data_IF_821444097496
#
_entry.id   IF_821444097496
#
_cell.length_a   1.000
_cell.length_b   1.000
_cell.length_c   1.000
_cell.angle_alpha   90.00
_cell.angle_beta   90.00
_cell.angle_gamma   90.00
#
_symmetry.space_group_name_H-M   'P 1'
#
loop_
_entity.id
_entity.type
_entity.pdbx_description
1 polymer ?
#
# COMPACT_ATOMS: atom_id res chain seq x y z
N UNK A 1 -30.62 -22.20 13.13
CA UNK A 1 -29.15 -21.73 13.05
C UNK A 1 -28.35 -20.58 13.38
N UNK A 2 -27.18 -20.74 14.02
CA UNK A 2 -26.48 -19.61 14.77
C UNK A 2 -26.06 -18.76 13.65
N UNK A 3 -25.63 -17.30 14.41
CA UNK A 3 -25.44 -16.55 13.00
C UNK A 3 -23.79 -16.39 14.07
N UNK A 4 -22.86 -16.04 12.94
CA UNK A 4 -21.50 -16.50 13.29
C UNK A 4 -21.19 -15.14 13.56
N UNK A 5 -21.20 -14.42 15.21
CA UNK A 5 -20.48 -12.96 15.39
C UNK A 5 -18.99 -12.99 15.03
N UNK A 6 -18.71 -12.02 14.71
CA UNK A 6 -17.52 -11.80 14.02
C UNK A 6 -17.05 -10.78 15.01
N UNK A 7 -15.92 -11.80 15.70
CA UNK A 7 -15.11 -10.76 16.60
C UNK A 7 -14.35 -9.95 16.48
N UNK A 8 -14.73 -8.40 16.70
CA UNK A 8 -14.00 -7.51 16.49
C UNK A 8 -12.65 -7.80 17.34
N UNK A 9 -10.84 -7.50 16.51
CA UNK A 9 -10.27 -7.95 17.23
C UNK A 9 -9.90 -6.22 17.63
N UNK A 10 -8.96 -6.18 19.06
CA UNK A 10 -9.30 -4.82 20.48
C UNK A 10 -8.29 -3.90 19.06
N UNK A 11 -9.35 -2.58 18.69
CA UNK A 11 -8.17 -1.55 18.17
C UNK A 11 -6.76 -1.29 18.66
N UNK A 12 -6.83 -1.56 19.93
CA UNK A 12 -5.43 -0.98 20.73
C UNK A 12 -4.23 -1.97 20.46
N UNK A 13 -3.94 -2.59 19.61
CA UNK A 13 -3.20 -3.95 19.32
C UNK A 13 -2.46 -2.96 17.81
N UNK A 14 -3.03 -2.16 16.99
CA UNK A 14 -2.69 -1.50 15.70
C UNK A 14 -1.79 -0.60 15.78
N UNK A 15 -2.84 0.12 17.08
CA UNK A 15 -2.57 1.72 17.48
C UNK A 15 -0.73 1.81 18.22
N UNK A 16 -0.89 0.48 18.49
CA UNK A 16 1.10 0.48 18.80
C UNK A 16 1.82 -0.26 17.95
N UNK A 17 1.48 -0.78 16.96
CA UNK A 17 2.19 -0.90 15.37
C UNK A 17 2.61 -0.04 15.07
N UNK A 18 1.50 0.98 14.56
CA UNK A 18 2.22 2.15 13.95
C UNK A 18 2.79 3.11 14.56
N UNK A 19 2.45 3.10 15.56
CA UNK A 19 2.99 3.91 16.97
C UNK A 19 4.89 4.00 16.84
N UNK A 20 4.90 2.20 16.99
CA UNK A 20 6.42 1.91 16.87
C UNK A 20 6.87 1.71 15.47
N UNK A 21 5.78 1.92 14.45
CA UNK A 21 6.58 2.44 13.16
C UNK A 21 6.84 3.90 12.78
N UNK A 22 6.04 4.70 13.11
CA UNK A 22 6.60 5.99 12.97
C UNK A 22 7.80 6.65 13.86
N UNK A 23 7.75 6.09 14.91
CA UNK A 23 8.96 6.16 15.79
C UNK A 23 10.86 6.03 15.64
N UNK A 24 10.37 4.53 14.48
CA UNK A 24 11.19 3.73 14.26
C UNK A 24 11.94 4.52 12.47
N UNK A 25 10.65 4.88 12.45
CA UNK A 25 11.52 5.70 10.53
C UNK A 25 11.15 7.01 10.39
N UNK A 26 11.22 7.49 11.09
CA UNK A 26 10.61 9.04 11.19
C UNK A 26 11.52 9.80 12.01
N UNK A 27 12.69 9.47 12.99
CA UNK A 27 13.12 10.13 13.44
C UNK A 27 14.62 10.51 13.12
N UNK A 28 14.97 10.24 11.78
CA UNK A 28 16.41 10.91 10.78
C UNK A 28 15.73 11.46 9.56
N UNK A 29 16.11 12.96 9.35
CA UNK A 29 16.40 13.22 8.45
C UNK A 29 17.82 13.19 7.38
N UNK A 30 17.93 12.83 6.40
CA UNK A 30 19.13 12.57 5.89
C UNK A 30 20.01 13.41 5.62
N UNK A 31 21.10 14.07 6.24
CA UNK A 31 21.40 15.17 6.45
C UNK A 31 22.09 15.24 5.16
N UNK A 32 21.80 16.18 4.35
CA UNK A 32 22.58 16.65 2.89
C UNK A 32 23.56 17.52 3.46
N UNK A 33 24.70 16.32 2.94
CA UNK A 33 26.07 16.70 2.78
C UNK A 33 26.46 17.63 2.31
N UNK A 34 25.54 18.95 1.77
CA UNK A 34 26.52 20.44 1.18
C UNK A 34 26.13 21.81 1.93
N UNK A 35 27.21 22.27 2.11
CA UNK A 35 27.20 23.24 2.80
C UNK A 35 27.25 23.60 4.62
N UNK A 36 28.27 23.62 5.41
CA UNK A 36 28.59 24.36 5.65
C UNK A 36 28.25 25.20 6.73
N UNK A 37 26.86 24.66 6.68
CA UNK A 37 25.99 25.80 7.60
C UNK A 37 25.14 24.55 8.90
N UNK A 38 25.49 25.04 10.38
CA UNK A 38 25.05 24.23 11.25
C UNK A 38 23.23 24.18 10.69
N UNK A 39 23.07 23.43 9.93
CA UNK A 39 21.22 22.96 10.13
C UNK A 39 21.20 22.67 11.46
N UNK A 40 19.69 22.79 11.47
CA UNK A 40 19.20 22.70 12.77
C UNK A 40 18.97 21.27 12.60
N UNK A 41 19.30 21.00 13.51
CA UNK A 41 18.72 19.14 14.11
C UNK A 41 17.70 18.96 14.35
N UNK A 42 16.39 19.76 14.17
CA UNK A 42 15.24 20.10 14.92
C UNK A 42 14.60 19.52 13.78
N UNK A 43 14.10 19.32 12.57
CA UNK A 43 13.56 19.26 11.11
C UNK A 43 14.02 17.27 11.15
N UNK A 44 12.94 16.75 12.04
CA UNK A 44 12.78 15.36 11.85
C UNK A 44 11.71 14.95 10.65
N UNK A 45 11.89 13.63 10.23
CA UNK A 45 10.97 13.33 9.13
C UNK A 45 9.19 12.88 9.24
N UNK A 46 9.05 12.82 10.68
CA UNK A 46 7.97 13.16 11.45
C UNK A 46 7.10 14.23 11.40
N UNK A 47 8.01 15.81 11.47
CA UNK A 47 7.34 16.91 11.19
C UNK A 47 7.26 17.24 10.11
N UNK A 48 8.00 17.12 9.06
CA UNK A 48 7.26 17.64 7.33
C UNK A 48 6.15 16.44 7.05
N UNK A 49 6.34 14.93 8.32
CA UNK A 49 4.43 14.59 7.62
C UNK A 49 3.58 15.52 8.33
N UNK A 50 3.64 15.83 9.53
CA UNK A 50 2.56 16.50 10.44
C UNK A 50 2.20 17.94 9.81
N UNK A 51 2.94 18.52 9.15
CA UNK A 51 2.45 19.65 8.23
C UNK A 51 2.42 19.41 6.90
N UNK A 52 2.61 18.19 6.07
CA UNK A 52 1.81 17.39 5.33
C UNK A 52 0.18 17.00 5.87
N UNK A 53 0.20 16.76 6.18
CA UNK A 53 -0.97 16.41 7.00
C UNK A 53 -2.04 17.07 7.09
N UNK A 54 -1.49 18.71 8.03
CA UNK A 54 -2.35 19.82 8.09
C UNK A 54 -2.33 20.39 7.34
N UNK A 55 -1.80 20.32 6.03
CA UNK A 55 -2.10 21.13 4.82
C UNK A 55 -2.60 20.74 3.59
N UNK A 56 -3.63 19.84 3.84
CA UNK A 56 -4.31 18.81 3.08
C UNK A 56 -3.82 17.87 1.80
N UNK A 57 -2.77 17.40 2.44
CA UNK A 57 -1.83 16.21 1.34
C UNK A 57 -1.70 17.22 0.56
N UNK A 58 -1.07 18.34 0.61
CA UNK A 58 -0.41 19.62 -0.82
C UNK A 58 1.11 19.65 -0.57
N UNK A 59 1.17 18.89 -1.48
CA UNK A 59 3.11 18.73 -1.27
C UNK A 59 3.87 20.04 -1.22
N UNK A 60 3.30 21.09 -2.40
CA UNK A 60 3.95 22.34 -2.55
C UNK A 60 3.49 23.37 -1.34
N UNK A 61 2.24 23.25 -0.70
CA UNK A 61 2.25 24.34 0.39
C UNK A 61 2.97 23.47 1.34
N UNK A 62 3.08 22.27 1.46
CA UNK A 62 4.18 21.75 2.73
C UNK A 62 5.69 22.31 2.48
N UNK A 63 6.29 22.21 1.08
CA UNK A 63 7.26 22.50 1.02
C UNK A 63 7.70 23.71 1.53
N UNK A 64 7.03 24.45 1.27
CA UNK A 64 6.89 26.18 1.84
C UNK A 64 6.65 26.95 3.33
N UNK A 65 6.27 25.88 3.67
CA UNK A 65 5.85 25.64 5.38
C UNK A 65 6.71 25.38 6.47
N UNK A 66 7.91 24.01 5.67
CA UNK A 66 8.60 23.76 6.35
C UNK A 66 9.88 24.22 5.87
N UNK A 67 9.71 24.76 4.54
CA UNK A 67 11.24 25.58 4.40
C UNK A 67 11.17 26.98 5.36
N UNK A 68 10.04 27.26 5.64
CA UNK A 68 9.60 28.83 6.59
C UNK A 68 9.98 28.11 7.86
N UNK A 69 9.35 27.20 8.81
CA UNK A 69 9.33 26.58 9.97
C UNK A 69 10.86 25.91 10.40
N UNK A 70 11.79 25.71 9.72
CA UNK A 70 12.86 24.51 9.95
C UNK A 70 14.40 25.71 9.04
N UNK A 71 13.57 26.26 8.28
CA UNK A 71 14.98 26.56 7.21
C UNK A 71 15.56 25.71 6.39
N UNK A 72 15.04 24.79 6.31
CA UNK A 72 15.64 24.12 5.50
C UNK A 72 14.92 23.14 4.27
N UNK A 73 15.49 23.41 2.89
CA UNK A 73 15.05 23.23 1.94
C UNK A 73 14.56 21.69 1.05
N UNK A 74 13.51 21.82 1.67
CA UNK A 74 12.74 20.55 1.19
C UNK A 74 12.23 20.35 -0.38
N UNK A 75 12.76 19.29 -1.17
CA UNK A 75 12.30 19.15 -2.84
C UNK A 75 10.76 18.22 -2.44
N UNK A 76 10.28 18.81 -3.63
CA UNK A 76 8.42 18.03 -3.75
C UNK A 76 8.82 16.89 -4.12
N UNK A 77 9.85 16.10 -4.23
CA UNK A 77 10.49 14.79 -4.38
C UNK A 77 10.24 14.03 -3.13
N UNK A 78 11.60 14.77 -2.46
CA UNK A 78 11.55 13.87 -0.85
C UNK A 78 10.22 14.07 -0.49
N UNK A 79 9.15 15.05 -0.22
CA UNK A 79 7.82 14.57 0.12
C UNK A 79 7.23 13.59 -0.67
N UNK A 80 7.08 13.31 -1.56
CA UNK A 80 6.23 12.52 -2.43
C UNK A 80 6.24 10.88 -2.13
N UNK A 81 8.38 11.01 -1.63
CA UNK A 81 9.18 9.29 -1.52
C UNK A 81 8.23 9.08 -0.32
N UNK A 82 8.21 10.82 0.72
CA UNK A 82 7.86 9.85 2.75
C UNK A 82 6.77 9.66 2.01
N UNK A 83 5.90 10.17 1.35
CA UNK A 83 4.17 10.02 0.97
C UNK A 83 3.79 8.42 0.43
N UNK A 84 4.65 8.16 -0.59
CA UNK A 84 4.66 6.73 -1.56
C UNK A 84 5.13 5.94 0.06
N UNK A 85 5.77 5.76 0.82
CA UNK A 85 6.23 4.97 1.96
C UNK A 85 5.03 4.61 2.80
N UNK A 86 3.87 5.97 3.25
CA UNK A 86 3.16 5.95 3.99
C UNK A 86 1.77 5.62 2.79
N UNK A 87 1.40 5.65 1.44
CA UNK A 87 0.55 4.70 1.19
C UNK A 87 0.49 3.55 0.98
N UNK A 88 1.27 2.37 1.75
CA UNK A 88 1.66 1.38 2.01
C UNK A 88 0.06 0.74 3.41
N UNK A 89 -0.22 2.07 4.34
CA UNK A 89 -0.61 2.14 5.51
C UNK A 89 -2.20 3.06 4.94
N UNK A 90 -2.27 3.34 3.76
CA UNK A 90 -3.27 4.50 3.66
C UNK A 90 -4.70 4.23 3.99
N UNK A 91 -4.94 2.66 4.21
CA UNK A 91 -5.97 2.31 4.22
C UNK A 91 -6.38 2.67 6.00
N UNK A 92 -5.73 2.31 6.95
CA UNK A 92 -5.83 2.66 8.03
C UNK A 92 -4.95 4.26 8.37
N UNK A 93 -4.67 5.07 7.98
CA UNK A 93 -4.07 6.15 7.74
C UNK A 93 -5.74 6.67 7.65
N UNK A 94 -6.34 6.83 7.10
CA UNK A 94 -7.84 7.37 6.93
C UNK A 94 -8.37 7.32 7.44
N UNK A 95 -8.66 6.26 7.93
CA UNK A 95 -9.45 5.80 9.26
C UNK A 95 -8.80 6.48 10.59
N UNK A 96 -7.68 6.36 10.98
CA UNK A 96 -7.46 6.91 12.19
C UNK A 96 -6.41 8.44 11.71
N UNK A 97 -6.89 9.55 11.18
CA UNK A 97 -6.55 10.10 10.99
C UNK A 97 -6.50 11.82 11.79
N UNK A 98 -7.20 11.80 13.32
CA UNK A 98 -7.65 12.37 13.81
C UNK A 98 -6.71 11.48 15.06
N UNK A 99 -6.20 10.95 14.87
CA UNK A 99 -5.50 10.20 16.28
C UNK A 99 -3.53 9.96 15.86
N UNK A 100 -3.59 10.25 14.78
CA UNK A 100 -2.28 10.33 14.00
C UNK A 100 -1.59 11.82 14.10
N UNK A 101 -2.88 12.89 13.55
CA UNK A 101 -2.52 13.84 14.13
C UNK A 101 -2.24 14.08 15.70
N UNK A 102 -3.05 13.50 16.26
CA UNK A 102 -2.83 13.98 17.68
C UNK A 102 -1.72 13.76 17.85
N UNK A 103 -1.19 12.20 17.70
CA UNK A 103 -0.12 11.44 18.40
C UNK A 103 1.12 12.38 17.44
N UNK A 104 1.14 13.08 16.05
CA UNK A 104 2.66 13.66 15.47
C UNK A 104 2.08 14.97 16.23
N UNK A 105 1.50 15.51 16.61
CA UNK A 105 1.42 16.61 17.35
C UNK A 105 1.92 16.27 19.33
N UNK A 106 2.08 15.11 19.17
CA UNK A 106 2.59 15.15 20.78
C UNK A 106 3.52 14.34 20.80
N UNK A 107 4.23 13.80 19.71
CA UNK A 107 5.91 13.38 19.52
C UNK A 107 6.67 14.31 18.74
N UNK A 108 5.67 15.17 17.70
CA UNK A 108 6.40 16.30 17.29
C UNK A 108 6.00 17.55 17.05
N UNK A 109 6.38 18.14 18.72
CA UNK A 109 5.67 19.43 18.72
C UNK A 109 6.29 20.26 17.91
N UNK A 110 6.08 21.06 17.29
CA UNK A 110 6.28 22.07 16.88
C UNK A 110 7.34 23.36 17.55
N UNK A 111 8.25 23.17 17.62
CA UNK A 111 9.54 24.43 18.57
C UNK A 111 8.63 25.87 18.60
N UNK A 112 8.35 26.34 19.55
CA UNK A 112 8.34 27.89 19.52
C UNK A 112 9.00 28.98 18.81
N UNK A 113 9.28 29.75 18.05
CA UNK A 113 9.80 30.65 17.76
C UNK A 113 11.40 31.65 18.50
N UNK A 114 11.95 31.71 17.75
CA UNK A 114 12.77 33.00 17.67
C UNK A 114 13.52 33.44 16.81
N UNK A 115 13.06 34.59 16.58
CA UNK A 115 13.26 36.12 15.56
C UNK A 115 13.17 36.00 14.35
N UNK A 116 11.96 36.44 13.46
CA UNK A 116 11.78 37.66 12.44
C UNK A 116 10.73 37.68 12.16
N UNK A 117 9.72 38.84 12.80
CA UNK A 117 8.71 40.10 12.03
C UNK A 117 7.58 39.28 10.84
N UNK A 118 6.56 39.15 11.16
CA UNK A 118 5.17 39.29 10.61
C UNK A 118 4.30 39.00 11.17
N UNK A 119 3.31 39.93 11.80
CA UNK A 119 1.97 39.39 12.41
C UNK A 119 1.08 39.28 11.19
N UNK A 120 0.38 37.81 10.82
CA UNK A 120 -0.50 37.74 10.35
C UNK A 120 -1.17 36.66 9.90
N UNK A 121 -1.15 35.51 10.59
CA UNK A 121 -2.37 34.67 10.25
C UNK A 121 -2.39 33.93 11.44
N UNK A 122 -3.88 34.38 11.84
CA UNK A 122 -4.65 33.83 12.82
C UNK A 122 -4.79 32.36 12.66
N UNK A 123 -4.86 31.28 14.02
CA UNK A 123 -5.25 30.31 13.88
C UNK A 123 -6.85 30.14 13.83
N UNK A 124 -7.58 29.64 12.72
CA UNK A 124 -9.25 29.55 13.16
C UNK A 124 -9.20 27.94 12.52
N UNK A 125 -9.50 27.22 13.87
CA UNK A 125 -10.35 26.23 13.45
C UNK A 125 -12.04 26.45 13.82
N UNK A 126 -13.36 26.39 12.88
CA UNK A 126 -14.39 26.08 13.46
C UNK A 126 -14.83 26.27 11.98
N UNK A 127 -15.91 24.83 11.98
CA UNK A 127 -17.06 24.44 11.76
C UNK A 127 -17.79 25.30 10.53
N UNK A 128 -18.68 24.37 9.67
CA UNK A 128 -19.94 24.74 8.86
C UNK A 128 -19.99 25.59 7.92
N UNK A 129 -20.64 24.86 7.11
CA UNK A 129 -21.14 25.13 5.54
C UNK A 129 -22.86 26.02 5.69
N UNK A 130 -23.43 26.72 4.63
CA UNK A 130 -22.89 27.04 3.38
C UNK A 130 -23.21 28.53 2.97
N UNK A 131 -22.76 29.22 1.82
CA UNK A 131 -23.35 30.54 0.98
C UNK A 131 -23.01 30.40 0.27
N UNK A 132 -23.66 30.65 -0.94
CA UNK A 132 -24.02 30.98 -2.37
C UNK A 132 -23.26 32.00 -2.91
N UNK A 133 -22.33 32.21 -4.32
CA UNK A 133 -22.77 32.90 -5.23
C UNK A 133 -21.48 32.88 -5.98
N UNK A 134 -21.34 33.06 -7.36
CA UNK A 134 -20.77 33.71 -8.78
C UNK A 134 -19.26 34.29 -8.72
N UNK A 135 -18.43 34.36 -9.62
CA UNK A 135 -18.67 33.18 -10.73
C UNK A 135 -17.36 33.27 -11.59
N UNK A 136 -17.98 32.32 -12.81
CA UNK A 136 -16.58 32.33 -13.70
C UNK A 136 -15.22 32.25 -14.29
N UNK A 137 -14.97 30.83 -14.07
CA UNK A 137 -13.64 30.58 -14.93
C UNK A 137 -14.08 29.41 -15.56
N UNK A 138 -13.83 29.00 -17.21
CA UNK A 138 -14.15 27.91 -18.15
C UNK A 138 -12.90 26.94 -18.02
N UNK A 139 -14.05 25.52 -17.66
CA UNK A 139 -13.20 24.38 -17.43
C UNK A 139 -13.33 23.56 -18.58
N UNK A 140 -12.62 22.90 -19.36
CA UNK A 140 -12.37 21.90 -19.87
C UNK A 140 -11.20 21.05 -20.22
N UNK A 141 -10.87 20.36 -18.80
CA UNK A 141 -10.02 19.31 -18.91
C UNK A 141 -11.51 18.27 -19.50
N UNK A 142 -11.00 16.96 -20.59
CA UNK A 142 -10.95 15.50 -20.23
C UNK A 142 -10.55 14.78 -21.68
N UNK A 143 -10.04 14.17 -20.86
CA UNK A 143 -9.94 12.73 -22.28
C UNK A 143 -11.36 12.08 -21.76
N UNK A 144 -11.45 11.59 -22.72
CA UNK A 144 -12.27 9.96 -22.54
C UNK A 144 -11.98 8.92 -23.83
N UNK A 145 -10.96 7.60 -24.00
CA UNK A 145 -11.30 6.81 -24.61
C UNK A 145 -13.12 6.40 -24.66
N UNK A 146 -13.42 5.95 -25.77
CA UNK A 146 -14.01 4.16 -25.88
C UNK A 146 -13.88 4.01 -27.40
N UNK A 147 -14.16 2.48 -27.32
CA UNK A 147 -14.39 1.88 -28.61
C UNK A 147 -15.40 1.90 -29.58
N UNK A 148 -15.41 1.33 -30.81
CA UNK A 148 -16.54 0.85 -31.54
C UNK A 148 -18.01 1.18 -31.48
N UNK A 149 -18.58 1.60 -32.61
CA UNK A 149 -19.07 0.81 -33.29
C UNK A 149 -19.60 1.77 -35.28
N UNK A 150 -19.85 0.53 -35.90
CA UNK A 150 -20.26 1.04 -37.45
C UNK A 150 -21.60 0.77 -37.25
N UNK A 151 -22.30 2.04 -37.71
CA UNK A 151 -23.41 2.12 -38.38
C UNK A 151 -23.88 3.85 -38.91
N UNK A 152 -24.09 3.52 -40.26
CA UNK A 152 -24.86 4.90 -41.15
C UNK A 152 -25.76 5.42 -40.20
N UNK A 153 -25.83 6.90 -41.01
CA UNK A 153 -27.50 7.44 -40.20
C UNK A 153 -27.91 7.00 -41.68
N UNK A 154 -28.88 6.04 -41.28
CA UNK A 154 -30.32 6.97 -42.13
C UNK A 154 -30.65 7.59 -42.06
N UNK A 155 -30.74 8.79 -43.14
CA UNK A 155 -31.32 9.47 -43.55
C UNK A 155 -33.01 9.47 -43.70
N UNK A 156 -33.29 9.59 -42.81
CA UNK A 156 -35.10 9.77 -42.49
C UNK A 156 -35.68 10.90 -43.22
N UNK A 157 -35.76 11.02 -44.86
CA UNK A 157 -36.82 11.81 -45.44
C UNK A 157 -38.06 12.20 -45.23
N UNK A 158 -39.06 13.11 -44.60
CA UNK A 158 -40.34 13.05 -45.08
C UNK A 158 -40.03 14.11 -46.45
N UNK A 159 -41.25 14.12 -47.43
CA UNK A 159 -40.77 15.19 -48.83
C UNK A 159 -41.56 16.29 -48.78
N UNK A 160 -40.27 17.18 -49.48
CA UNK A 160 -40.88 18.26 -49.90
C UNK A 160 -40.26 18.36 -51.84
N UNK A 161 -41.51 18.55 -52.30
CA UNK A 161 -41.34 18.73 -53.76
C UNK A 161 -40.35 20.02 -54.33
N UNK A 162 -39.55 19.57 -55.81
CA UNK A 162 -39.00 21.17 -56.17
C UNK A 162 -37.66 20.89 -55.57
N UNK A 163 -36.53 20.48 -55.95
CA UNK A 163 -35.53 20.69 -56.81
C UNK A 163 -34.56 19.53 -57.40
N UNK A 164 -35.23 20.12 -58.71
CA UNK A 164 -34.49 19.19 -59.81
C UNK A 164 -32.78 19.41 -59.67
N UNK A 165 -31.92 18.94 -58.54
CA UNK A 165 -30.68 18.96 -59.09
C UNK A 165 -29.98 17.69 -59.72
N UNK A 166 -30.45 18.65 -61.13
CA UNK A 166 -30.06 17.48 -62.50
C UNK A 166 -28.79 17.26 -62.14
N UNK A 167 -28.23 16.16 -62.00
CA UNK A 167 -26.94 15.29 -62.29
C UNK A 167 -26.61 15.22 -63.78
N UNK A 168 -25.89 16.33 -64.24
CA UNK A 168 -25.85 16.36 -65.61
C UNK A 168 -24.76 15.51 -65.92
N UNK A 169 -24.94 14.22 -66.00
CA UNK A 169 -23.93 13.17 -66.66
C UNK A 169 -23.82 14.09 -68.55
N UNK A 170 -22.70 14.53 -68.65
CA UNK A 170 -22.46 14.96 -70.08
C UNK A 170 -22.30 13.91 -70.66
N UNK A 171 -22.98 13.64 -71.21
CA UNK A 171 -22.91 12.42 -71.95
C UNK A 171 -22.01 12.49 -73.30
N UNK A 172 -20.57 11.75 -73.60
CA UNK A 172 -19.63 11.70 -74.36
C UNK A 172 -19.90 12.23 -76.12
N UNK A 173 -21.67 12.62 -76.65
CA UNK A 173 -20.99 13.30 -77.51
C UNK A 173 -22.17 14.67 -77.86
N UNK A 174 -21.72 15.83 -77.08
CA UNK A 174 -21.92 16.71 -77.26
C UNK A 174 -20.35 17.33 -78.20
N UNK A 175 -20.55 18.08 -78.97
CA UNK A 175 -19.61 18.75 -79.61
C UNK A 175 -19.02 20.30 -78.42
N UNK A 176 -18.26 20.03 -77.75
CA UNK A 176 -17.84 21.21 -76.84
C UNK A 176 -17.66 22.41 -77.58
N UNK A 177 -17.42 23.52 -76.81
CA UNK A 177 -16.71 24.72 -77.16
C UNK A 177 -15.81 24.79 -76.77
N UNK A 178 -14.80 25.75 -77.84
CA UNK A 178 -13.28 25.85 -77.68
C UNK A 178 -13.35 26.18 -75.49
N UNK A 179 -13.88 26.74 -75.39
CA UNK A 179 -13.73 27.32 -74.02
C UNK A 179 -14.28 26.14 -73.11
N UNK A 180 -15.24 25.41 -73.01
CA UNK A 180 -15.27 24.17 -72.30
C UNK A 180 -14.08 23.32 -72.94
N UNK A 181 -13.72 23.25 -73.92
CA UNK A 181 -12.53 22.03 -73.72
C UNK A 181 -11.19 22.56 -72.99
N UNK A 182 -11.08 23.85 -73.30
CA UNK A 182 -10.18 24.33 -72.42
C UNK A 182 -10.39 23.80 -70.97
N UNK A 183 -11.22 24.68 -70.21
CA UNK A 183 -11.78 24.19 -69.02
C UNK A 183 -11.98 22.47 -68.48
N UNK A 184 -12.16 21.86 -69.48
CA UNK A 184 -12.07 20.30 -69.00
C UNK A 184 -10.71 19.93 -68.45
N UNK A 185 -9.91 20.75 -69.95
CA UNK A 185 -8.59 19.68 -69.61
C UNK A 185 -8.07 21.02 -68.32
N UNK A 186 -8.00 22.05 -68.30
CA UNK A 186 -7.72 22.60 -66.67
C UNK A 186 -8.33 21.41 -65.38
N UNK A 187 -9.46 21.08 -65.36
CA UNK A 187 -9.85 20.37 -64.55
C UNK A 187 -9.43 19.21 -64.30
N UNK A 188 -9.68 18.55 -65.74
CA UNK A 188 -8.38 17.00 -65.41
C UNK A 188 -6.88 17.31 -64.82
N UNK A 189 -6.19 18.19 -65.32
CA UNK A 189 -4.80 18.71 -65.17
C UNK A 189 -5.20 18.93 -63.43
N UNK A 190 -5.78 19.49 -62.47
CA UNK A 190 -6.12 19.71 -61.42
C UNK A 190 -6.34 18.51 -60.43
N UNK A 191 -7.20 17.72 -61.06
CA UNK A 191 -7.67 16.81 -60.48
C UNK A 191 -6.40 15.40 -60.72
N UNK A 192 -5.47 15.52 -61.72
CA UNK A 192 -4.11 15.08 -61.68
C UNK A 192 -3.34 15.33 -60.45
N UNK A 193 -3.13 16.61 -60.28
CA UNK A 193 -2.96 17.20 -59.45
C UNK A 193 -2.55 16.65 -58.18
N UNK A 194 -3.99 16.35 -58.10
CA UNK A 194 -4.48 16.28 -56.50
C UNK A 194 -4.26 15.12 -56.50
N UNK A 195 -4.63 13.92 -57.10
CA UNK A 195 -3.85 12.59 -57.45
C UNK A 195 -2.96 12.31 -57.12
N UNK A 196 -1.79 13.28 -57.71
CA UNK A 196 -0.43 12.82 -57.56
C UNK A 196 0.00 13.38 -56.24
N UNK A 197 -0.28 14.68 -55.68
CA UNK A 197 -0.12 14.66 -54.39
C UNK A 197 -0.78 14.02 -53.07
N UNK A 198 -1.87 13.48 -53.36
CA UNK A 198 -2.27 12.57 -52.29
C UNK A 198 -1.26 11.07 -52.10
N UNK A 199 -0.87 10.82 -53.33
CA UNK A 199 -0.21 9.59 -53.69
C UNK A 199 1.13 9.63 -53.35
N UNK A 200 2.04 10.98 -52.94
CA UNK A 200 2.72 11.23 -52.89
C UNK A 200 2.64 11.43 -51.11
N UNK A 201 1.80 11.65 -50.81
CA UNK A 201 1.39 11.75 -49.29
C UNK A 201 1.33 10.75 -48.76
N UNK A 202 0.78 9.56 -49.50
CA UNK A 202 0.55 8.43 -48.74
C UNK A 202 1.50 7.62 -48.67
N UNK A 203 2.60 7.84 -50.10
CA UNK A 203 3.74 7.32 -50.20
C UNK A 203 4.55 7.52 -48.92
N UNK A 204 4.87 8.63 -48.50
CA UNK A 204 5.48 9.91 -47.33
C UNK A 204 4.87 9.08 -45.97
N UNK A 205 4.01 8.93 -45.93
CA UNK A 205 3.24 8.15 -44.42
C UNK A 205 3.68 7.21 -43.84
N UNK A 206 3.64 5.90 -45.52
CA UNK A 206 4.34 5.17 -45.65
C UNK A 206 5.55 4.75 -45.11
N UNK A 207 6.40 5.37 -45.54
CA UNK A 207 7.79 5.26 -44.88
C UNK A 207 8.25 5.43 -43.89
N UNK A 208 7.49 6.93 -43.38
CA UNK A 208 7.70 6.89 -41.97
C UNK A 208 7.18 6.30 -41.19
N UNK A 209 5.84 5.65 -41.26
CA UNK A 209 5.46 4.30 -40.34
C UNK A 209 6.00 3.20 -40.65
N UNK A 210 7.18 2.80 -41.42
CA UNK A 210 8.24 2.00 -41.55
C UNK A 210 9.46 2.28 -41.10
N UNK A 211 9.61 3.10 -41.03
CA UNK A 211 11.01 3.71 -40.43
C UNK A 211 10.93 3.95 -38.68
N UNK A 212 9.47 4.70 -38.13
CA UNK A 212 9.04 3.98 -36.92
C UNK A 212 9.18 2.72 -36.55
N UNK A 213 8.63 1.91 -37.22
CA UNK A 213 8.39 0.50 -36.85
C UNK A 213 9.48 -0.11 -36.89
N UNK A 214 11.03 0.29 -37.29
CA UNK A 214 12.43 0.36 -37.75
C UNK A 214 12.52 0.14 -36.11
N UNK A 215 12.79 -0.61 -35.39
CA UNK A 215 13.21 -0.85 -34.03
C UNK A 215 15.01 -1.14 -34.61
N UNK A 216 16.02 -0.31 -34.10
CA UNK A 216 17.46 -0.65 -34.12
C UNK A 216 17.45 -2.40 -33.67
N UNK A 217 18.16 -2.96 -34.54
CA UNK A 217 18.51 -4.65 -33.26
C UNK A 217 19.00 -4.39 -31.93
N UNK A 218 20.14 -3.31 -31.72
CA UNK A 218 20.31 -3.32 -30.65
C UNK A 218 19.14 -2.79 -29.34
N UNK A 219 17.94 -2.20 -29.90
CA UNK A 219 16.80 -2.12 -28.59
C UNK A 219 15.92 -3.62 -28.81
N UNK A 220 16.37 -4.03 -29.75
CA UNK A 220 15.46 -5.58 -30.11
C UNK A 220 16.10 -6.53 -28.99
N UNK A 221 17.94 -6.69 -29.58
CA UNK A 221 18.40 -7.22 -28.07
C UNK A 221 18.83 -6.48 -26.66
N UNK A 222 18.48 -5.65 -26.39
CA UNK A 222 17.99 -5.23 -24.82
C UNK A 222 17.14 -4.89 -24.29
N UNK A 223 15.60 -5.71 -25.40
CA UNK A 223 14.20 -5.86 -24.71
C UNK A 223 14.48 -7.41 -24.58
N UNK A 224 15.33 -7.96 -25.23
CA UNK A 224 15.54 -9.76 -24.65
C UNK A 224 15.98 -9.85 -23.86
N UNK A 225 16.89 -9.08 -23.40
CA UNK A 225 17.98 -8.85 -21.90
C UNK A 225 17.16 -9.18 -20.70
N UNK A 226 16.66 -7.87 -21.23
CA UNK A 226 15.40 -7.10 -19.80
C UNK A 226 14.48 -8.68 -19.78
N UNK A 227 13.88 -9.01 -20.81
CA UNK A 227 13.13 -10.15 -20.55
C UNK A 227 13.81 -11.21 -19.75
N UNK A 228 14.94 -11.54 -20.38
CA UNK A 228 15.59 -13.03 -19.80
C UNK A 228 15.94 -12.52 -18.20
N UNK A 229 16.30 -11.09 -17.98
CA UNK A 229 16.80 -10.88 -16.68
C UNK A 229 15.70 -10.82 -15.58
N UNK A 230 14.20 -10.57 -16.26
CA UNK A 230 12.63 -10.40 -15.42
C UNK A 230 12.48 -11.48 -15.17
N UNK A 231 12.45 -12.97 -15.67
CA UNK A 231 12.16 -14.03 -15.51
C UNK A 231 13.50 -14.81 -14.19
N UNK A 232 14.28 -14.55 -14.73
CA UNK A 232 15.75 -14.81 -13.70
C UNK A 232 15.41 -14.75 -12.36
N UNK A 233 15.03 -13.03 -11.91
CA UNK A 233 14.71 -12.59 -10.79
C UNK A 233 13.38 -12.94 -10.22
N UNK A 234 12.35 -13.34 -11.17
CA UNK A 234 11.17 -13.67 -10.82
C UNK A 234 11.81 -15.83 -10.10
N UNK A 235 12.16 -16.23 -11.17
CA UNK A 235 12.57 -17.50 -10.45
C UNK A 235 13.24 -17.46 -9.26
N UNK A 236 14.70 -16.75 -9.01
CA UNK A 236 15.20 -16.64 -7.45
C UNK A 236 14.38 -15.69 -6.53
N UNK A 237 13.65 -15.10 -7.22
CA UNK A 237 12.50 -14.81 -5.76
C UNK A 237 11.12 -16.07 -5.29
N UNK A 238 10.92 -16.79 -6.17
CA UNK A 238 10.20 -17.70 -5.50
C UNK A 238 11.26 -18.89 -4.99
N UNK A 239 12.72 -19.22 -5.57
CA UNK A 239 13.63 -20.12 -4.55
C UNK A 239 13.88 -19.58 -3.33
N UNK A 240 13.99 -17.72 -2.54
CA UNK A 240 13.89 -17.41 -1.70
C UNK A 240 12.51 -17.52 -0.93
N UNK A 241 11.66 -17.59 -1.53
CA UNK A 241 10.53 -18.34 -0.98
C UNK A 241 10.33 -19.34 -0.43
N UNK A 242 10.57 -20.66 -1.25
CA UNK A 242 10.92 -22.26 -0.68
C UNK A 242 12.15 -22.35 0.16
N UNK A 243 13.36 -21.96 0.11
CA UNK A 243 14.04 -21.39 1.45
C UNK A 243 13.43 -20.84 3.24
N UNK A 244 12.86 -19.85 2.48
CA UNK A 244 12.31 -19.30 3.88
C UNK A 244 11.07 -20.04 4.32
N UNK A 245 10.26 -20.86 3.82
CA UNK A 245 9.08 -21.86 4.11
C UNK A 245 10.02 -23.35 4.55
N UNK A 246 10.93 -23.47 3.91
CA UNK A 246 11.73 -25.18 4.43
C UNK A 246 12.46 -24.65 5.47
N UNK A 247 13.38 -23.20 5.96
CA UNK A 247 13.38 -22.79 6.96
C UNK A 247 12.52 -22.53 8.16
N UNK A 248 11.23 -22.47 8.11
CA UNK A 248 10.25 -22.75 9.15
C UNK A 248 9.46 -23.79 9.08
N UNK A 249 9.78 -24.68 8.16
CA UNK A 249 9.55 -26.18 8.80
C UNK A 249 10.77 -27.21 9.50
N UNK A 250 11.73 -26.95 9.30
CA UNK A 250 12.79 -26.83 9.55
C UNK A 250 12.47 -26.69 11.85
N UNK A 251 12.74 -25.66 11.61
CA UNK A 251 12.57 -24.91 12.87
C UNK A 251 11.45 -25.72 13.48
N UNK A 252 10.40 -25.74 13.03
CA UNK A 252 8.81 -26.21 13.93
C UNK A 252 9.30 -27.95 14.10
N UNK A 253 9.90 -28.33 13.21
CA UNK A 253 10.11 -30.21 13.44
C UNK A 253 11.25 -29.91 14.57
N UNK A 254 12.08 -29.38 14.87
CA UNK A 254 13.14 -28.75 15.93
C UNK A 254 12.54 -28.78 17.14
N UNK A 255 11.60 -28.07 17.00
CA UNK A 255 10.35 -27.06 18.03
C UNK A 255 9.59 -28.27 18.64
N UNK A 256 8.78 -28.90 17.32
CA UNK A 256 8.24 -30.66 18.23
C UNK A 256 9.01 -31.23 18.39
N UNK A 257 10.37 -31.36 17.84
CA UNK A 257 11.11 -32.80 19.03
C UNK A 257 11.71 -32.49 20.44
N UNK A 258 12.00 -31.57 20.42
CA UNK A 258 11.87 -30.42 22.28
C UNK A 258 10.31 -30.60 23.08
N UNK A 259 9.54 -30.78 22.33
CA UNK A 259 8.84 -30.42 22.88
C UNK A 259 7.89 -32.10 23.63
N UNK A 260 8.58 -32.96 22.89
CA UNK A 260 8.47 -34.30 22.72
C UNK A 260 9.25 -34.69 24.06
N UNK A 261 10.21 -34.77 23.72
CA UNK A 261 11.62 -34.51 24.93
C UNK A 261 10.86 -34.16 25.99
N UNK A 262 10.57 -32.95 26.06
CA UNK A 262 9.99 -32.76 27.80
C UNK A 262 8.71 -33.10 27.95
N UNK A 263 7.88 -33.27 27.18
CA UNK A 263 6.75 -34.04 27.29
C UNK A 263 7.53 -35.58 28.64
N UNK A 264 8.08 -36.37 27.59
CA UNK A 264 8.44 -37.85 28.17
C UNK A 264 9.37 -37.20 29.54
N UNK A 265 9.80 -36.76 29.94
CA UNK A 265 10.38 -35.95 31.56
C UNK A 265 9.71 -35.75 32.01
N UNK A 266 8.28 -34.88 31.86
CA UNK A 266 7.29 -34.72 32.45
C UNK A 266 6.48 -35.75 32.65
N UNK A 267 6.38 -36.60 32.34
CA UNK A 267 5.76 -38.28 32.29
C UNK A 267 6.75 -38.81 33.16
N UNK A 268 8.06 -38.83 33.03
CA UNK A 268 8.77 -39.64 34.24
C UNK A 268 8.87 -39.20 35.81
N UNK A 269 8.80 -37.52 35.79
CA UNK A 269 8.44 -36.94 36.91
C UNK A 269 7.10 -37.32 37.25
N UNK A 270 6.04 -37.41 37.12
CA UNK A 270 4.50 -37.62 37.17
C UNK A 270 4.88 -38.67 37.99
N UNK A 271 5.61 -39.91 37.24
CA UNK A 271 5.52 -41.11 37.76
C UNK A 271 6.24 -41.33 39.19
N UNK A 272 7.51 -40.69 39.49
CA UNK A 272 8.23 -41.05 40.42
C UNK A 272 7.47 -39.60 41.82
N UNK A 273 7.11 -39.38 41.09
CA UNK A 273 5.91 -37.88 42.33
C UNK A 273 5.18 -39.32 42.98
N UNK A 274 4.47 -39.59 41.71
CA UNK A 274 3.43 -40.88 42.28
C UNK A 274 3.87 -42.02 43.69
N UNK A 275 5.08 -42.41 42.90
CA UNK A 275 5.80 -43.16 43.92
C UNK A 275 6.32 -43.31 44.73
N UNK A 276 6.82 -42.03 45.36
CA UNK A 276 7.41 -41.27 46.45
C UNK A 276 6.14 -40.67 47.31
N UNK A 277 4.75 -40.56 46.71
CA UNK A 277 3.48 -39.84 47.58
C UNK A 277 3.06 -41.38 48.20
N UNK A 278 3.09 -42.64 47.41
CA UNK A 278 2.58 -43.81 47.83
C UNK A 278 3.70 -44.49 48.71
N UNK A 279 5.03 -44.38 48.84
CA UNK A 279 5.77 -44.73 49.80
C UNK A 279 5.74 -43.72 51.14
N UNK A 280 5.48 -42.81 50.80
CA UNK A 280 4.96 -41.70 52.39
C UNK A 280 3.64 -42.09 53.11
N UNK A 281 2.88 -42.77 52.45
CA UNK A 281 1.50 -43.01 52.53
C UNK A 281 1.53 -43.76 53.07
N UNK A 282 2.49 -45.14 52.76
CA UNK A 282 2.80 -46.17 53.39
C UNK A 282 3.69 -46.16 54.94
N UNK A 283 5.06 -45.54 54.69
CA UNK A 283 5.36 -44.68 55.86
C UNK A 283 5.12 -43.94 57.03
N UNK A 284 3.91 -43.47 56.87
CA UNK A 284 2.68 -42.76 57.65
C UNK A 284 2.42 -43.82 58.39
N UNK A 285 1.25 -45.27 57.54
CA UNK A 285 0.80 -45.72 58.15
C UNK A 285 1.79 -47.16 59.27
N UNK A 286 2.81 -47.00 58.57
CA UNK A 286 3.59 -47.92 59.41
C UNK A 286 4.18 -47.48 60.53
N UNK A 287 4.31 -46.29 60.49
CA UNK A 287 4.12 -45.32 61.70
C UNK A 287 3.22 -44.98 63.30
N UNK A 288 1.84 -44.84 62.20
CA UNK A 288 0.76 -44.70 62.96
C UNK A 288 0.70 -46.54 63.58
N UNK A 289 1.25 -47.50 62.91
CA UNK A 289 0.75 -48.93 63.26
C UNK A 289 1.90 -49.50 64.35
N UNK A 290 3.08 -48.53 64.61
CA UNK A 290 4.08 -48.96 65.61
C UNK A 290 3.88 -48.14 66.68
N UNK A 291 3.05 -46.90 66.51
CA UNK A 291 2.81 -45.52 67.89
C UNK A 291 1.64 -46.75 68.43
N UNK A 292 0.42 -47.09 67.83
CA UNK A 292 -0.67 -48.14 68.10
C UNK A 292 0.08 -49.20 69.26
N UNK A 293 0.60 -50.11 68.10
CA UNK A 293 1.52 -51.42 69.21
C UNK A 293 2.19 -50.91 70.34
N UNK A 294 2.72 -49.75 70.29
CA UNK A 294 3.98 -49.34 72.01
C UNK A 294 2.53 -49.09 72.53
N UNK A 295 1.66 -48.39 72.64
CA UNK A 295 0.44 -48.10 73.25
C UNK A 295 -0.44 -49.11 74.02
N UNK A 296 -0.34 -50.19 72.86
CA UNK A 296 -0.71 -51.43 73.54
C UNK A 296 -0.11 -51.98 74.40
N UNK A 297 1.17 -52.57 74.03
CA UNK A 297 2.36 -52.89 75.14
C UNK A 297 2.43 -52.57 76.38
N UNK A 298 2.24 -50.56 76.41
CA UNK A 298 1.74 -50.35 77.78
C UNK A 298 0.55 -50.18 78.48
N UNK A 299 -0.86 -50.33 77.75
CA UNK A 299 -1.72 -50.71 78.64
C UNK A 299 -1.94 -52.30 78.90
N UNK A 300 -1.18 -53.46 78.32
CA UNK A 300 -0.81 -54.59 78.94
C UNK A 300 -0.72 -54.62 80.15
N UNK A 301 1.12 -53.33 80.09
CA UNK A 301 1.61 -53.63 81.54
C UNK A 301 1.08 -53.12 82.62
N UNK A 302 -0.08 -52.19 81.93
CA UNK A 302 -0.59 -51.46 83.13
C UNK A 302 -1.95 -52.47 83.69
N UNK A 303 -2.16 -53.42 83.23
CA UNK A 303 -3.63 -54.35 83.30
C UNK A 303 -2.63 -55.53 84.18
N UNK A 304 -1.51 -55.62 83.97
CA UNK A 304 -0.43 -56.62 84.29
C UNK A 304 -0.77 -56.06 85.93
N UNK A 305 -0.72 -55.08 85.72
CA UNK A 305 0.06 -53.95 87.56
C UNK A 305 -1.37 -54.37 88.13
N UNK A 306 -2.71 -54.00 87.77
CA UNK A 306 -3.72 -53.92 88.19
C UNK A 306 -4.42 -55.37 88.68
N UNK A 307 -3.77 -56.24 87.83
CA UNK A 307 -4.42 -57.81 88.08
C UNK A 307 -2.98 -58.36 89.58
N UNK A 308 -1.68 -58.03 89.41
CA UNK A 308 -0.96 -58.12 90.87
C UNK A 308 -1.96 -57.15 92.00
N UNK A 309 -2.67 -55.95 91.67
CA UNK A 309 -2.55 -55.35 93.28
C UNK A 309 -4.16 -56.25 93.48
N UNK A 310 -4.73 -56.83 93.14
CA UNK A 310 -6.21 -57.50 93.19
C UNK A 310 -5.97 -59.03 93.80
N UNK A 311 -4.19 -59.71 93.85
CA UNK A 311 -4.50 -61.04 94.68
C UNK A 311 -3.16 -60.99 95.84
#
# INVERSE_FOLDING_TARGET
MPKKVKRCMPIKTEETKIFKFLKKHYSDFPQSESDGTPTNKLCLKGHVLLVYLQNQSSPAITVRQVSSLFGITVTKLHILELVRNLNKYKSNLSKNLPLINQLCSEIFRPLPTATASNPDSTINNATSVPQTLTAEVPSASSNSSIDGDDMAPRSLIPPTEESSACSYILRGNVKMTPREKTLKRRLSLLSQFRRDEKCKYRKTVADLKSKSNFQPKLIKTLKRTIRRQRVRITALKNEIKEFRVEARVKQCAKMKLLYLKERKKNQELLKQLKKSHSQKEVAERDELIHFLQNEKLLLEERLEELEEDKN
#
